data_IF_290596566984
#
_entry.id   IF_290596566984
#
_cell.length_a   1.000
_cell.length_b   1.000
_cell.length_c   1.000
_cell.angle_alpha   90.00
_cell.angle_beta   90.00
_cell.angle_gamma   90.00
#
_symmetry.space_group_name_H-M   'P 1'
#
loop_
_entity.id
_entity.type
_entity.pdbx_description
1 polymer ?
#
# COMPACT_ATOMS: atom_id res chain seq x y z
N UNK A 1 4.27 -51.96 23.38
CA UNK A 1 4.36 -52.35 22.27
C UNK A 1 3.33 -52.16 21.89
N UNK A 2 2.26 -52.36 22.25
CA UNK A 2 0.52 -52.48 21.55
C UNK A 2 -0.16 -51.17 21.45
N UNK A 3 0.25 -50.57 21.95
CA UNK A 3 -0.59 -48.57 21.78
C UNK A 3 0.37 -48.14 20.69
N UNK A 4 1.87 -48.11 19.62
CA UNK A 4 1.84 -47.43 18.83
C UNK A 4 1.44 -48.17 17.72
N UNK A 5 0.61 -49.37 17.94
CA UNK A 5 0.31 -50.37 16.50
C UNK A 5 -1.49 -49.80 16.87
N UNK A 6 -1.68 -49.37 17.41
CA UNK A 6 -3.50 -48.87 17.28
C UNK A 6 -3.21 -47.64 16.90
N UNK A 7 -1.96 -46.73 17.00
CA UNK A 7 -2.14 -45.27 16.51
C UNK A 7 -2.37 -45.18 15.28
N UNK A 8 -1.55 -46.14 14.62
CA UNK A 8 -0.87 -46.44 13.06
C UNK A 8 -2.82 -47.03 12.23
N UNK A 9 -3.18 -48.27 12.70
CA UNK A 9 -4.49 -48.07 12.56
C UNK A 9 -5.95 -47.35 12.17
N UNK A 10 -5.88 -46.54 13.26
CA UNK A 10 -7.11 -45.71 13.59
C UNK A 10 -7.02 -44.31 13.07
N UNK A 11 -5.74 -43.78 12.98
CA UNK A 11 -5.36 -42.94 12.60
C UNK A 11 -3.90 -42.84 10.85
N UNK A 12 -4.29 -43.40 9.83
CA UNK A 12 -3.58 -44.00 8.74
C UNK A 12 -2.92 -42.57 7.70
N UNK A 13 -3.93 -41.48 8.08
CA UNK A 13 -3.53 -40.25 7.13
C UNK A 13 -3.31 -38.46 7.45
N UNK A 14 -3.80 -38.25 8.80
CA UNK A 14 -3.07 -37.19 9.42
C UNK A 14 -2.13 -36.71 10.38
N UNK A 15 -1.25 -36.21 9.32
CA UNK A 15 -0.25 -35.62 9.84
C UNK A 15 -0.74 -34.53 10.33
N UNK A 16 -0.22 -34.24 11.96
CA UNK A 16 -0.20 -32.83 12.67
C UNK A 16 0.73 -32.23 12.11
N UNK A 17 0.87 -31.78 11.03
CA UNK A 17 1.90 -30.96 10.11
C UNK A 17 0.96 -30.66 8.95
N UNK A 18 -0.44 -30.65 8.35
CA UNK A 18 -0.94 -30.24 7.54
C UNK A 18 -0.96 -28.99 6.93
N UNK A 19 -0.11 -28.00 7.53
CA UNK A 19 0.28 -26.65 7.46
C UNK A 19 1.60 -26.47 7.68
N UNK A 20 2.66 -27.52 7.31
CA UNK A 20 3.87 -27.19 7.10
C UNK A 20 3.73 -26.56 5.63
N UNK A 21 4.37 -25.73 5.75
CA UNK A 21 4.61 -24.92 4.14
C UNK A 21 5.89 -25.54 3.57
N UNK A 22 5.86 -25.78 2.37
CA UNK A 22 6.84 -26.66 1.52
C UNK A 22 8.05 -26.31 1.02
N UNK A 23 8.19 -24.98 1.59
CA UNK A 23 9.15 -24.10 1.56
C UNK A 23 9.32 -22.97 2.60
N UNK A 24 10.52 -22.47 3.01
CA UNK A 24 10.65 -21.35 3.38
C UNK A 24 10.21 -20.33 2.93
N UNK A 25 9.74 -19.90 2.04
CA UNK A 25 9.10 -18.91 0.99
C UNK A 25 7.51 -18.62 1.13
N UNK A 26 7.37 -20.07 1.47
CA UNK A 26 5.85 -20.18 1.49
C UNK A 26 5.26 -19.65 3.52
N UNK A 27 6.03 -19.03 4.17
CA UNK A 27 6.19 -18.92 5.54
C UNK A 27 5.43 -17.39 5.55
N UNK A 28 4.14 -17.12 6.08
CA UNK A 28 3.82 -15.84 6.26
C UNK A 28 5.07 -15.09 7.31
N UNK A 29 5.45 -15.81 8.27
CA UNK A 29 6.53 -15.17 9.44
C UNK A 29 8.10 -14.48 7.94
N UNK A 30 8.00 -15.07 7.29
CA UNK A 30 9.20 -14.73 6.49
C UNK A 30 9.42 -14.11 5.22
N UNK A 31 7.78 -13.28 5.23
CA UNK A 31 7.30 -12.40 4.38
C UNK A 31 8.34 -11.40 3.76
N UNK A 32 8.27 -10.32 4.91
CA UNK A 32 9.53 -9.57 5.45
C UNK A 32 10.80 -9.37 4.86
N UNK A 33 11.46 -10.45 5.19
CA UNK A 33 13.13 -10.57 5.29
C UNK A 33 13.08 -11.38 3.48
N UNK A 34 12.29 -11.64 3.51
CA UNK A 34 12.08 -12.09 1.48
C UNK A 34 11.93 -10.86 0.42
N UNK A 35 10.80 -9.88 0.97
CA UNK A 35 10.90 -8.83 0.19
C UNK A 35 12.00 -7.91 0.15
N UNK A 36 12.74 -7.58 0.92
CA UNK A 36 13.99 -7.27 1.35
C UNK A 36 15.10 -7.14 0.27
N UNK A 37 14.89 -8.75 0.30
CA UNK A 37 16.31 -9.71 -0.62
C UNK A 37 15.76 -9.54 -2.91
N UNK A 38 14.25 -9.68 -2.65
CA UNK A 38 13.41 -9.37 -3.91
C UNK A 38 13.58 -7.86 -4.37
N UNK A 39 13.52 -6.78 -3.68
CA UNK A 39 13.32 -5.86 -3.81
C UNK A 39 14.84 -4.88 -3.98
N UNK A 40 15.24 -5.58 -3.93
CA UNK A 40 17.02 -4.89 -3.66
C UNK A 40 17.43 -4.21 -5.11
N UNK A 41 17.90 -3.11 -4.67
CA UNK A 41 18.17 -2.04 -5.88
C UNK A 41 17.20 -1.37 -6.76
N UNK A 42 15.66 -1.90 -6.55
CA UNK A 42 14.53 -1.50 -6.92
C UNK A 42 14.43 -0.31 -6.12
N UNK A 43 13.86 1.06 -7.05
CA UNK A 43 13.09 2.49 -6.79
C UNK A 43 12.01 2.94 -7.29
N UNK A 44 11.40 3.95 -6.50
CA UNK A 44 9.91 4.20 -6.38
C UNK A 44 10.02 4.43 -8.19
N UNK A 45 10.83 5.41 -8.67
CA UNK A 45 11.01 5.52 -9.96
C UNK A 45 10.94 4.37 -10.94
N UNK A 46 11.43 3.50 -10.64
CA UNK A 46 10.95 2.13 -11.60
C UNK A 46 9.58 1.89 -11.71
N UNK A 47 9.15 2.26 -10.72
CA UNK A 47 7.57 2.23 -11.13
C UNK A 47 6.49 3.48 -11.83
N UNK A 48 7.39 4.42 -11.75
CA UNK A 48 6.71 5.64 -12.48
C UNK A 48 5.44 5.32 -13.45
N UNK A 49 5.88 4.65 -14.61
CA UNK A 49 4.27 4.37 -15.07
C UNK A 49 3.61 3.60 -14.93
N UNK A 50 3.69 3.03 -13.55
CA UNK A 50 2.36 2.64 -12.92
C UNK A 50 2.12 3.26 -11.85
N UNK A 51 2.52 4.40 -11.48
CA UNK A 51 1.97 5.73 -10.64
C UNK A 51 0.95 5.75 -11.13
N UNK A 52 -0.23 6.12 -10.23
CA UNK A 52 -1.60 6.90 -10.56
C UNK A 52 -1.55 8.37 -10.50
N UNK A 53 -2.14 9.13 -11.54
CA UNK A 53 -2.35 10.31 -11.56
C UNK A 53 -2.60 11.06 -10.48
N UNK A 54 -2.53 11.67 -9.62
CA UNK A 54 -3.15 12.61 -8.38
C UNK A 54 -4.27 13.30 -8.97
N UNK A 55 -5.68 13.13 -8.14
CA UNK A 55 -6.53 13.70 -7.71
C UNK A 55 -6.30 15.10 -6.40
N UNK A 56 -5.78 15.90 -6.96
CA UNK A 56 -5.89 17.08 -5.91
C UNK A 56 -6.80 17.84 -5.79
N UNK A 57 -7.00 18.04 -4.30
CA UNK A 57 -8.51 18.84 -3.76
C UNK A 57 -7.97 19.69 -3.11
N UNK A 58 -8.79 20.99 -3.77
CA UNK A 58 -8.48 22.32 -2.95
C UNK A 58 -8.87 22.17 -1.47
N UNK A 59 -8.16 22.79 -0.41
CA UNK A 59 -8.27 22.45 1.07
C UNK A 59 -9.65 23.08 1.34
N UNK A 60 -10.26 24.38 0.52
CA UNK A 60 -11.78 25.26 0.97
C UNK A 60 -12.72 24.30 0.46
N UNK A 61 -12.64 23.16 -0.75
CA UNK A 61 -13.78 22.63 -1.01
C UNK A 61 -14.28 22.01 -0.33
N UNK A 62 -16.04 22.53 -0.36
CA UNK A 62 -16.69 21.59 0.23
C UNK A 62 -16.96 20.27 0.33
N UNK A 63 -17.15 19.47 1.05
CA UNK A 63 -17.72 18.11 0.89
C UNK A 63 -18.55 17.35 -0.42
N UNK A 64 -20.17 17.98 -0.54
CA UNK A 64 -20.48 17.87 -1.82
C UNK A 64 -19.91 17.69 -3.03
N UNK A 65 -19.22 18.92 -2.79
CA UNK A 65 -17.93 19.05 -4.41
C UNK A 65 -17.06 17.79 -4.50
N UNK A 66 -16.68 17.80 -3.27
CA UNK A 66 -15.49 16.77 -2.83
C UNK A 66 -16.26 15.24 -3.60
N UNK A 67 -17.30 14.83 -3.17
CA UNK A 67 -17.65 13.73 -3.92
C UNK A 67 -17.92 13.57 -4.92
N UNK A 68 -18.90 14.54 -5.83
CA UNK A 68 -18.65 14.51 -7.24
C UNK A 68 -17.77 14.28 -7.81
N UNK A 69 -16.21 15.14 -7.40
CA UNK A 69 -15.05 14.92 -7.85
C UNK A 69 -14.52 13.58 -7.89
N UNK A 70 -14.63 12.78 -6.60
CA UNK A 70 -14.07 11.29 -6.25
C UNK A 70 -15.04 10.38 -6.83
N UNK A 71 -16.19 10.59 -7.29
CA UNK A 71 -16.85 9.40 -7.90
C UNK A 71 -16.67 8.81 -8.78
N UNK A 72 -16.07 9.87 -9.62
CA UNK A 72 -15.42 9.28 -10.83
C UNK A 72 -13.53 9.16 -11.11
N UNK A 73 -13.22 9.43 -9.72
CA UNK A 73 -11.47 9.04 -9.39
C UNK A 73 -11.17 7.49 -9.42
N UNK A 74 -10.06 7.40 -9.95
CA UNK A 74 -9.80 6.14 -9.37
C UNK A 74 -8.66 6.26 -7.98
N UNK A 75 -8.43 5.44 -7.03
CA UNK A 75 -8.00 5.45 -5.60
C UNK A 75 -8.45 5.67 -4.83
N UNK A 76 -7.69 5.68 -3.68
CA UNK A 76 -8.15 5.73 -1.58
C UNK A 76 -8.14 6.90 -1.12
N UNK A 77 -6.72 7.41 -1.14
CA UNK A 77 -6.08 8.47 -0.84
C UNK A 77 -6.37 9.98 -1.70
N UNK A 78 -6.52 11.08 -1.45
CA UNK A 78 -6.74 12.10 -2.03
C UNK A 78 -5.64 13.36 -1.47
N UNK A 79 -4.70 13.91 -2.20
CA UNK A 79 -3.57 14.94 -1.11
C UNK A 79 -4.61 16.42 -1.48
N UNK A 80 -4.56 16.99 -0.44
CA UNK A 80 -5.07 18.04 -0.38
C UNK A 80 -3.96 19.50 -0.42
N UNK A 81 -4.20 19.87 -1.00
CA UNK A 81 -3.55 21.34 -1.76
C UNK A 81 -4.05 23.02 -1.64
N UNK A 82 -2.94 23.36 -1.01
CA UNK A 82 -3.44 25.59 -0.99
C UNK A 82 -3.50 25.84 -2.65
N UNK A 83 -3.50 27.59 -3.05
CA UNK A 83 -3.68 27.69 -4.00
C UNK A 83 -2.40 28.06 -4.63
N UNK A 84 -1.50 27.70 -4.31
CA UNK A 84 -0.20 27.33 -4.85
C UNK A 84 -0.17 25.94 -5.14
N UNK A 85 -1.18 24.93 -5.08
CA UNK A 85 -1.38 23.44 -5.61
C UNK A 85 0.02 22.96 -4.92
N UNK A 86 0.34 23.54 -3.72
CA UNK A 86 1.06 22.79 -2.92
C UNK A 86 0.21 22.13 -1.78
N UNK A 87 0.63 20.38 -2.07
CA UNK A 87 0.41 19.68 -0.65
C UNK A 87 0.37 20.23 0.60
N UNK A 88 -0.93 20.22 1.27
CA UNK A 88 -0.85 20.45 2.96
C UNK A 88 -1.16 19.43 3.73
N UNK A 89 -1.96 18.63 3.21
CA UNK A 89 -2.49 17.27 3.86
C UNK A 89 -2.82 16.68 3.06
N UNK A 90 -3.52 15.53 3.77
CA UNK A 90 -4.61 14.10 2.58
C UNK A 90 -5.48 13.31 3.55
N UNK A 91 -6.20 13.15 2.71
CA UNK A 91 -7.23 12.06 3.36
C UNK A 91 -7.72 11.27 2.26
N UNK A 92 -8.34 10.12 2.85
CA UNK A 92 -8.43 8.84 2.39
C UNK A 92 -10.59 8.81 2.40
N UNK A 93 -10.77 7.99 1.16
CA UNK A 93 -12.54 7.44 1.47
C UNK A 93 -12.71 7.25 2.89
N UNK A 94 -11.30 6.90 3.70
CA UNK A 94 -12.20 6.45 4.81
C UNK A 94 -12.32 7.14 5.92
N UNK A 95 -12.30 8.64 5.73
CA UNK A 95 -11.70 9.78 6.57
C UNK A 95 -12.93 10.21 6.00
N UNK A 96 -13.35 10.60 4.72
CA UNK A 96 -14.93 10.93 4.66
C UNK A 96 -16.28 9.80 4.65
N UNK A 97 -16.19 8.83 5.47
CA UNK A 97 -17.00 7.91 5.37
C UNK A 97 -17.32 7.96 7.34
N UNK A 98 -16.21 8.51 8.16
CA UNK A 98 -16.10 8.80 9.31
C UNK A 98 -17.03 9.75 9.72
N UNK A 99 -16.52 10.79 8.48
CA UNK A 99 -17.58 12.48 8.63
C UNK A 99 -18.84 12.50 8.79
N UNK A 100 -19.11 11.21 7.40
CA UNK A 100 -20.47 10.98 6.74
C UNK A 100 -21.30 10.47 8.15
N UNK A 101 -20.97 9.57 9.15
CA UNK A 101 -21.29 9.13 9.73
C UNK A 101 -21.60 10.28 11.14
N UNK A 102 -21.26 11.41 11.27
CA UNK A 102 -21.10 12.33 11.91
C UNK A 102 -22.68 13.13 11.50
N UNK A 103 -23.17 13.86 12.66
CA UNK A 103 -24.72 14.28 12.29
C UNK A 103 -24.58 15.82 11.69
N UNK A 104 -23.10 16.29 11.06
CA UNK A 104 -22.67 17.58 10.77
C UNK A 104 -23.48 18.00 9.05
N UNK A 105 -24.04 19.06 8.68
CA UNK A 105 -23.96 19.05 7.27
C UNK A 105 -23.47 19.18 6.56
N UNK A 106 -23.33 18.07 5.50
CA UNK A 106 -22.40 17.70 4.71
C UNK A 106 -20.97 18.73 3.92
N UNK A 107 -22.59 20.48 3.79
CA UNK A 107 -22.03 21.84 3.29
C UNK A 107 -21.15 22.33 3.74
N UNK A 108 -21.01 22.17 5.04
CA UNK A 108 -19.80 23.22 6.17
C UNK A 108 -18.58 22.73 6.44
N UNK A 109 -18.83 21.18 5.69
CA UNK A 109 -17.60 20.30 5.94
C UNK A 109 -16.31 20.49 4.73
N UNK A 110 -15.56 20.78 5.11
CA UNK A 110 -14.44 21.28 3.88
C UNK A 110 -13.06 20.33 4.13
N UNK A 111 -12.27 20.64 2.82
CA UNK A 111 -11.41 19.52 2.48
C UNK A 111 -10.40 19.11 3.67
N UNK A 112 -10.20 20.30 3.93
CA UNK A 112 -9.33 20.68 5.32
C UNK A 112 -9.94 20.03 6.91
N UNK A 113 -11.09 19.95 6.68
CA UNK A 113 -11.39 18.96 8.02
C UNK A 113 -11.70 17.57 8.02
N UNK A 114 -11.26 17.06 6.77
CA UNK A 114 -11.24 15.79 6.14
C UNK A 114 -10.03 15.28 6.66
N UNK A 115 -8.77 16.28 6.39
CA UNK A 115 -7.70 15.44 5.93
C UNK A 115 -6.25 15.64 7.01
N UNK A 116 -6.09 14.89 6.99
CA UNK A 116 -4.46 14.92 8.17
C UNK A 116 -3.36 15.65 7.90
N UNK A 117 -2.53 16.79 8.42
CA UNK A 117 -1.53 17.11 7.80
C UNK A 117 0.09 16.29 7.84
N UNK A 118 -0.23 15.67 8.69
CA UNK A 118 1.04 14.62 8.69
C UNK A 118 0.82 13.61 7.77
N UNK A 119 1.19 14.02 6.49
CA UNK A 119 1.45 12.85 5.57
C UNK A 119 2.74 11.93 5.28
N UNK A 120 2.53 10.75 5.64
CA UNK A 120 3.47 10.33 4.84
C UNK A 120 3.86 10.30 3.21
N UNK A 121 5.05 10.39 2.73
CA UNK A 121 5.46 10.18 1.57
C UNK A 121 6.90 9.70 0.79
N UNK A 122 6.82 9.15 0.08
CA UNK A 122 7.80 8.46 -0.54
C UNK A 122 8.97 9.86 -1.96
N UNK A 123 9.81 9.80 -2.14
CA UNK A 123 10.65 10.15 -3.38
C UNK A 123 10.95 9.14 -4.46
N UNK A 124 11.36 9.90 -5.69
CA UNK A 124 11.42 9.06 -6.88
C UNK A 124 12.79 7.96 -6.64
N UNK A 125 13.82 8.28 -5.83
CA UNK A 125 14.92 7.70 -5.47
C UNK A 125 14.82 6.65 -4.13
N UNK A 126 14.03 6.67 -3.64
CA UNK A 126 13.70 5.84 -2.41
C UNK A 126 13.38 4.53 -2.89
N UNK A 127 13.75 3.86 -1.79
CA UNK A 127 13.63 1.91 -2.51
C UNK A 127 12.50 1.90 -2.59
N UNK A 128 11.96 0.69 -3.07
CA UNK A 128 10.81 -0.16 -3.05
C UNK A 128 10.58 -0.93 -1.19
N UNK A 129 11.50 -1.17 -1.27
CA UNK A 129 11.26 -2.29 0.43
C UNK A 129 11.13 -1.18 1.13
N UNK A 130 11.73 0.59 1.32
CA UNK A 130 11.51 0.90 2.38
C UNK A 130 10.08 1.85 2.44
N UNK A 131 9.63 1.45 1.31
CA UNK A 131 7.97 2.58 0.79
C UNK A 131 7.69 0.97 0.79
N UNK A 132 7.46 -0.25 0.70
CA UNK A 132 6.83 -1.39 1.21
C UNK A 132 6.31 -1.10 2.95
N UNK A 133 7.92 -0.96 3.72
CA UNK A 133 7.75 -0.95 5.24
C UNK A 133 6.75 0.27 5.71
N UNK A 134 6.76 1.80 4.94
CA UNK A 134 5.97 2.40 5.25
C UNK A 134 4.47 2.53 4.87
N UNK A 135 4.41 1.48 3.83
CA UNK A 135 2.70 0.95 3.49
C UNK A 135 2.17 0.04 4.78
N UNK A 136 2.91 -0.87 4.87
CA UNK A 136 2.49 -2.25 6.00
C UNK A 136 2.46 -1.35 7.14
N UNK A 137 3.31 -0.81 7.49
CA UNK A 137 3.38 -0.16 8.90
C UNK A 137 2.53 0.71 9.23
N UNK A 138 1.46 1.17 8.55
CA UNK A 138 0.61 2.08 8.89
C UNK A 138 -0.72 1.57 8.33
N UNK A 139 -0.66 0.41 7.21
CA UNK A 139 -1.17 -0.16 6.82
C UNK A 139 -2.52 0.84 5.54
N UNK A 140 -1.22 1.08 4.85
CA UNK A 140 -1.32 2.67 3.66
C UNK A 140 -2.32 1.41 2.63
N UNK A 141 -3.13 1.92 1.46
CA UNK A 141 -3.00 1.49 0.71
C UNK A 141 -1.87 2.01 -0.82
N UNK A 142 -1.82 3.70 -0.51
CA UNK A 142 -1.40 4.43 -1.31
C UNK A 142 -0.60 5.62 -0.64
N UNK A 143 0.64 5.84 -1.29
CA UNK A 143 1.65 7.02 -0.74
C UNK A 143 2.11 7.59 -1.93
N UNK A 144 1.70 8.96 -1.71
CA UNK A 144 2.00 9.87 -2.67
C UNK A 144 3.31 10.20 -2.82
N UNK A 145 4.03 10.31 -3.85
CA UNK A 145 5.45 10.40 -4.64
C UNK A 145 5.56 12.08 -4.60
N UNK A 146 6.70 12.51 -3.81
CA UNK A 146 6.59 13.82 -4.04
C UNK A 146 7.88 14.16 -4.63
N UNK A 147 8.43 15.35 -4.85
CA UNK A 147 9.45 16.10 -5.58
C UNK A 147 10.84 15.99 -4.58
N UNK A 148 11.74 15.45 -4.70
CA UNK A 148 12.76 15.46 -4.41
C UNK A 148 13.20 16.86 -3.41
N UNK A 149 13.18 18.45 -4.29
CA UNK A 149 13.38 19.48 -4.12
C UNK A 149 12.20 19.83 -3.29
N UNK A 150 10.98 19.35 -3.76
CA UNK A 150 10.05 20.03 -2.96
C UNK A 150 9.09 19.01 -2.56
N UNK A 151 8.99 18.94 -1.27
CA UNK A 151 8.35 17.80 -0.85
C UNK A 151 6.56 17.90 -0.68
N UNK A 152 6.02 19.05 -1.24
CA UNK A 152 4.63 19.36 -1.13
C UNK A 152 4.21 19.55 -2.38
N UNK A 153 4.99 19.02 -3.79
CA UNK A 153 4.74 18.41 -4.79
C UNK A 153 4.41 17.33 -5.17
N UNK A 154 3.08 16.83 -5.20
CA UNK A 154 3.02 15.53 -5.60
C UNK A 154 3.19 15.26 -6.94
N UNK A 155 4.19 14.20 -7.25
CA UNK A 155 4.26 13.86 -8.65
C UNK A 155 2.98 12.86 -9.37
N UNK A 156 2.80 11.52 -8.57
CA UNK A 156 1.93 10.58 -8.74
C UNK A 156 1.84 10.04 -7.50
N UNK A 157 0.80 8.92 -7.56
CA UNK A 157 0.52 8.28 -6.44
C UNK A 157 1.05 6.92 -6.83
N UNK A 158 2.01 6.31 -5.82
CA UNK A 158 2.38 4.99 -5.81
C UNK A 158 1.09 4.02 -5.07
N UNK A 159 0.84 2.84 -5.69
CA UNK A 159 -0.25 1.62 -4.63
C UNK A 159 0.63 0.87 -4.21
N UNK A 160 0.16 0.41 -3.24
CA UNK A 160 0.80 -1.37 -2.63
C UNK A 160 0.30 -2.31 -3.88
N UNK A 161 -0.25 -2.11 -4.34
CA UNK A 161 -0.28 -3.07 -5.38
C UNK A 161 0.78 -3.17 -6.71
N UNK A 162 1.03 -1.56 -6.90
CA UNK A 162 2.19 -2.10 -7.85
C UNK A 162 3.30 -2.08 -6.97
N UNK A 163 3.83 -2.02 -5.74
CA UNK A 163 4.53 -2.40 -5.16
C UNK A 163 4.74 -3.70 -5.51
N UNK A 164 3.39 -4.58 -4.51
CA UNK A 164 3.58 -6.00 -5.02
C UNK A 164 3.63 -6.74 -6.28
N UNK A 165 2.94 -5.92 -7.34
CA UNK A 165 2.99 -6.53 -8.82
C UNK A 165 4.60 -6.85 -8.91
N UNK A 166 5.55 -5.50 -8.98
CA UNK A 166 6.94 -5.52 -9.18
C UNK A 166 7.53 -6.56 -8.01
N UNK A 167 7.13 -6.66 -6.90
CA UNK A 167 8.31 -8.06 -6.42
C UNK A 167 7.81 -9.71 -6.70
N UNK A 168 6.41 -9.77 -7.37
CA UNK A 168 5.89 -11.18 -7.91
C UNK A 168 7.05 -11.34 -9.47
N UNK A 169 7.14 -10.06 -10.05
CA UNK A 169 7.80 -10.41 -11.40
C UNK A 169 9.16 -10.36 -11.21
N UNK A 170 9.51 -9.63 -10.22
CA UNK A 170 11.28 -10.21 -9.97
C UNK A 170 11.07 -11.78 -9.09
N UNK A 171 10.47 -11.54 -8.22
CA UNK A 171 10.39 -13.01 -7.67
C UNK A 171 10.91 -14.26 -8.60
N UNK A 172 9.76 -13.96 -9.75
CA UNK A 172 9.73 -15.21 -11.05
C UNK A 172 11.09 -15.12 -11.59
N UNK A 173 11.57 -13.90 -12.31
CA UNK A 173 12.60 -13.49 -12.54
C UNK A 173 14.03 -14.50 -12.02
N UNK A 174 14.43 -14.20 -10.37
CA UNK A 174 14.85 -15.11 -9.29
C UNK A 174 14.83 -16.59 -9.70
N UNK A 175 13.54 -16.95 -9.47
CA UNK A 175 13.04 -18.57 -9.33
C UNK A 175 14.13 -18.91 -10.81
N UNK A 176 14.03 -18.44 -11.95
CA UNK A 176 14.27 -19.09 -13.48
C UNK A 176 15.64 -18.88 -13.36
N UNK A 177 16.60 -18.01 -12.57
CA UNK A 177 17.89 -18.31 -12.96
C UNK A 177 18.35 -18.90 -11.60
N UNK A 178 17.53 -19.60 -10.83
CA UNK A 178 17.86 -20.29 -9.92
C UNK A 178 17.27 -22.20 -10.20
N UNK A 179 16.82 -21.95 -11.88
CA UNK A 179 16.66 -23.72 -12.11
C UNK A 179 17.52 -23.64 -13.11
N UNK A 180 18.07 -22.64 -13.60
CA UNK A 180 18.83 -23.20 -14.73
C UNK A 180 20.38 -23.39 -14.41
N UNK A 181 20.92 -23.44 -13.29
CA UNK A 181 21.80 -24.21 -12.31
C UNK A 181 21.83 -25.32 -11.95
#
# INVERSE_FOLDING_TARGET
MLVCTVAMIVFPRNSIYQKQVKSRIDSPVHLGEFIVDVLEGKRVDDLREHGRKPTLIAEGLPLPEILELIANAEGAYYPVVDDELRMTAIFSVNDIRRILAEDLPPSLVLARDLAVSRVITTTPDESLTEVMRKLSSRGLEEIPVVDEEDPHKVLYMLTRRSVLACYATELEKKKEHYSTD
#
